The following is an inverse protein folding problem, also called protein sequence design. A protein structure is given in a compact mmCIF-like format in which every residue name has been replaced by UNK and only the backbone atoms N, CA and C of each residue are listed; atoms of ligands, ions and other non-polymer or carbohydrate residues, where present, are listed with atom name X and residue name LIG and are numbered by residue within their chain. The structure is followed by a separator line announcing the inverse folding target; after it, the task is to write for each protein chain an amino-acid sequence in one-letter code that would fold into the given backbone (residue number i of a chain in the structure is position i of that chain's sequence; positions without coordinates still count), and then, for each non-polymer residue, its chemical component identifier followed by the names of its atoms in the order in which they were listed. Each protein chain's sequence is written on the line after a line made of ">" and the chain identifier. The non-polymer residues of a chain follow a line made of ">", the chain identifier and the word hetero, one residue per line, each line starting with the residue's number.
data_IF_718391938565
#
_entry.id   IF_718391938565
#
_cell.length_a   1.000
_cell.length_b   1.000
_cell.length_c   1.000
_cell.angle_alpha   90.00
_cell.angle_beta   90.00
_cell.angle_gamma   90.00
#
_symmetry.space_group_name_H-M   'P 1'
#
loop_
_entity.id
_entity.type
_entity.pdbx_description
1 polymer ?
#
# COMPACT_ATOMS: atom_id res chain seq x y z
N UNK A 1 -21.02 8.00 4.75
CA UNK A 1 -19.99 7.54 5.25
C UNK A 1 -18.78 7.23 3.63
N UNK A 2 -17.87 8.35 3.35
CA UNK A 2 -17.08 7.82 2.10
C UNK A 2 -15.62 7.95 3.30
N UNK A 3 -15.57 8.86 4.41
CA UNK A 3 -14.45 8.87 5.17
C UNK A 3 -14.36 7.01 5.51
N UNK A 4 -14.97 6.47 5.94
CA UNK A 4 -14.64 4.70 6.15
C UNK A 4 -13.64 4.00 5.06
N UNK A 5 -14.29 4.51 4.04
CA UNK A 5 -12.93 3.56 2.97
C UNK A 5 -12.23 4.30 2.52
N UNK A 6 -11.72 5.48 2.73
CA UNK A 6 -10.74 6.14 2.08
C UNK A 6 -9.69 5.96 3.43
N UNK A 7 -9.79 5.84 4.50
CA UNK A 7 -8.94 5.23 5.93
C UNK A 7 -8.71 4.36 5.94
N UNK A 8 -9.52 3.13 5.11
CA UNK A 8 -9.83 1.58 5.24
C UNK A 8 -8.83 1.22 4.55
N UNK A 9 -8.22 1.65 3.57
CA UNK A 9 -7.09 0.68 2.50
C UNK A 9 -6.12 1.28 2.95
N UNK A 10 -5.63 2.47 3.55
CA UNK A 10 -4.88 2.59 4.16
C UNK A 10 -4.12 1.82 5.40
N UNK A 11 -4.72 2.06 6.27
CA UNK A 11 -4.69 1.31 7.33
C UNK A 11 -4.55 -0.74 7.26
N UNK A 12 -5.53 -0.90 6.36
CA UNK A 12 -5.28 -2.29 5.76
C UNK A 12 -3.56 -2.66 5.34
N UNK A 13 -3.33 -1.67 4.36
CA UNK A 13 -2.04 -1.73 3.84
C UNK A 13 -0.96 -1.45 5.07
N UNK A 14 -1.20 0.01 5.90
CA UNK A 14 -0.05 -0.33 6.80
C UNK A 14 0.05 -1.62 7.61
N UNK A 15 -1.16 -2.32 7.82
CA UNK A 15 -1.15 -3.63 8.89
C UNK A 15 -0.49 -5.04 7.81
N UNK A 16 -0.49 -4.44 6.76
CA UNK A 16 0.16 -5.51 5.89
C UNK A 16 1.46 -5.38 5.47
N UNK A 17 2.13 -4.20 5.84
CA UNK A 17 3.64 -4.02 5.86
C UNK A 17 4.29 -4.22 6.73
N UNK A 18 3.68 -3.80 7.93
CA UNK A 18 4.14 -4.12 9.19
C UNK A 18 4.16 -5.77 9.14
N UNK A 19 2.97 -6.67 8.71
CA UNK A 19 3.09 -8.19 8.40
C UNK A 19 4.53 -8.41 8.15
N UNK A 20 4.90 -8.38 6.83
CA UNK A 20 5.91 -8.26 6.23
C UNK A 20 6.57 -8.24 6.48
N UNK A 21 7.04 -7.10 7.69
CA UNK A 21 8.36 -6.83 8.32
C UNK A 21 8.61 -7.26 9.59
N UNK A 22 7.19 -8.26 10.60
CA UNK A 22 7.71 -8.64 11.66
C UNK A 22 7.14 -10.55 11.34
N UNK A 23 6.85 -10.76 10.36
CA UNK A 23 6.48 -12.34 10.19
C UNK A 23 7.37 -12.72 9.52
N UNK A 24 7.20 -14.02 10.46
CA UNK A 24 8.88 -14.85 10.04
C UNK A 24 8.74 -15.76 8.66
N UNK A 25 7.61 -15.72 8.01
CA UNK A 25 7.22 -16.77 7.15
C UNK A 25 7.53 -15.65 5.95
N UNK A 26 7.79 -14.14 6.28
CA UNK A 26 8.49 -13.03 5.01
C UNK A 26 10.29 -12.71 5.41
N UNK A 27 10.44 -13.67 6.73
CA UNK A 27 12.11 -13.48 6.65
C UNK A 27 12.85 -13.31 5.53
N UNK A 28 12.65 -14.22 4.03
CA UNK A 28 13.96 -14.10 3.02
C UNK A 28 13.78 -13.04 2.65
N UNK A 29 12.83 -11.95 2.78
CA UNK A 29 12.76 -10.40 2.31
C UNK A 29 14.27 -9.81 2.86
N UNK A 30 15.45 -9.76 2.55
CA UNK A 30 16.37 -9.11 2.80
C UNK A 30 17.03 -7.99 2.34
N UNK A 31 17.96 -7.04 3.10
CA UNK A 31 18.73 -6.02 3.05
C UNK A 31 17.63 -4.92 2.15
N UNK A 32 17.60 -4.46 0.71
CA UNK A 32 17.11 -3.71 0.29
C UNK A 32 15.73 -3.18 0.02
N UNK A 33 15.06 -4.75 0.08
CA UNK A 33 13.59 -4.79 -0.11
C UNK A 33 12.76 -4.43 1.26
N UNK A 34 14.00 -4.73 2.07
CA UNK A 34 13.03 -4.59 3.68
C UNK A 34 13.31 -3.09 4.25
N UNK A 35 14.05 -2.76 3.64
CA UNK A 35 14.49 -0.73 3.88
C UNK A 35 13.01 -0.49 3.07
N UNK A 36 13.18 -0.68 1.87
CA UNK A 36 11.85 -0.08 0.41
C UNK A 36 10.58 0.01 1.52
N UNK A 37 10.27 -1.78 2.00
CA UNK A 37 8.61 -1.36 3.27
C UNK A 37 8.95 -0.87 4.08
N UNK A 38 10.02 -0.83 4.57
CA UNK A 38 10.09 0.35 5.91
C UNK A 38 9.87 1.76 5.55
N UNK A 39 10.53 2.51 4.79
CA UNK A 39 10.16 3.23 4.44
C UNK A 39 9.12 3.48 3.60
N UNK A 40 8.38 2.62 2.94
CA UNK A 40 6.68 3.33 2.66
C UNK A 40 6.04 3.21 3.82
N UNK A 41 5.99 2.21 4.73
CA UNK A 41 5.16 2.42 5.89
C UNK A 41 5.33 3.55 6.62
N UNK A 42 6.18 4.30 7.19
CA UNK A 42 6.95 5.06 7.46
C UNK A 42 6.16 6.39 6.61
N UNK A 43 6.64 6.16 5.50
CA UNK A 43 6.08 7.55 4.62
C UNK A 43 4.69 7.59 4.58
N UNK A 44 3.84 6.41 4.55
CA UNK A 44 2.21 6.31 4.76
C UNK A 44 1.45 6.48 5.95
N UNK A 45 2.19 5.88 6.96
CA UNK A 45 1.94 6.30 8.15
C UNK A 45 2.57 8.12 8.56
N UNK A 46 3.08 8.63 7.97
CA UNK A 46 3.33 9.88 8.16
C UNK A 46 2.43 10.98 7.49
N UNK A 47 1.52 10.12 6.49
CA UNK A 47 0.65 10.97 5.41
C UNK A 47 -1.19 10.81 6.64
N UNK A 48 -1.10 9.61 7.00
CA UNK A 48 -2.68 9.26 7.50
C UNK A 48 -3.36 10.65 8.16
N UNK A 49 -2.33 10.97 9.48
CA UNK A 49 -3.15 12.12 10.02
C UNK A 49 -3.54 13.09 8.93
N UNK A 50 -2.82 13.51 8.09
CA UNK A 50 -3.49 14.73 7.14
C UNK A 50 -4.56 13.67 6.39
N UNK A 51 -4.62 12.46 6.00
CA UNK A 51 -5.84 11.69 5.38
C UNK A 51 -6.97 11.98 6.19
N UNK A 52 -6.62 11.51 7.25
CA UNK A 52 -7.74 11.55 8.28
C UNK A 52 -8.42 13.05 8.50
N UNK A 53 -8.07 13.55 8.62
CA UNK A 53 -8.62 15.19 8.67
C UNK A 53 -9.11 15.73 7.18
N UNK A 54 -8.44 15.02 6.39
CA UNK A 54 -9.70 15.82 5.10
C UNK A 54 -10.53 14.52 4.63
N UNK A 55 -10.58 13.92 5.42
CA UNK A 55 -11.72 12.66 5.56
C UNK A 55 -12.90 13.24 5.93
N UNK A 56 -12.99 14.02 7.20
CA UNK A 56 -13.76 14.78 7.67
C UNK A 56 -14.49 16.11 7.05
N UNK A 57 -13.76 16.87 5.88
CA UNK A 57 -14.00 17.81 5.32
C UNK A 57 -14.91 17.95 4.29
N UNK A 58 -16.18 18.67 4.30
CA UNK A 58 -17.14 18.86 3.45
C UNK A 58 -17.09 19.35 2.28
N UNK A 59 -16.51 19.86 2.16
CA UNK A 59 -15.52 20.87 0.96
C UNK A 59 -14.15 21.20 1.34
N UNK A 60 -13.60 20.10 0.28
CA UNK A 60 -12.22 20.52 -0.01
C UNK A 60 -11.89 21.44 -1.16
N UNK A 61 -11.01 22.37 -1.46
CA UNK A 61 -10.16 23.06 -2.48
C UNK A 61 -9.33 21.56 -3.26
N UNK A 62 -9.83 22.00 -4.73
CA UNK A 62 -9.97 20.66 -5.75
C UNK A 62 -8.39 20.30 -5.52
N UNK A 63 -7.87 21.04 -5.49
CA UNK A 63 -6.59 20.46 -4.96
C UNK A 63 -5.71 19.16 -3.94
N UNK A 64 -6.83 19.68 -2.87
CA UNK A 64 -6.60 18.80 -1.64
C UNK A 64 -7.17 17.94 -1.86
N UNK A 65 -8.58 17.81 -3.00
CA UNK A 65 -9.59 16.77 -2.74
C UNK A 65 -8.45 15.64 -4.12
N UNK A 66 -7.95 16.17 -5.04
CA UNK A 66 -7.37 15.51 -6.05
C UNK A 66 -5.78 14.67 -4.82
N UNK A 67 -5.27 15.35 -4.58
CA UNK A 67 -4.18 15.06 -3.59
C UNK A 67 -4.58 13.96 -3.16
N UNK A 68 -5.61 14.09 -2.10
CA UNK A 68 -6.06 12.97 -1.49
C UNK A 68 -7.15 11.45 -2.19
N UNK A 69 -7.41 12.04 -3.42
CA UNK A 69 -7.43 10.80 -4.02
C UNK A 69 -6.70 10.35 -4.77
N UNK A 70 -5.68 10.55 -5.18
CA UNK A 70 -4.19 9.80 -5.55
C UNK A 70 -3.50 9.71 -4.92
N UNK A 71 -3.65 9.68 -3.63
CA UNK A 71 -2.99 9.26 -2.47
C UNK A 71 -3.30 7.40 -2.24
N UNK A 72 -4.97 7.87 -2.36
CA UNK A 72 -5.56 6.50 -1.99
C UNK A 72 -5.27 5.65 -3.33
N UNK A 73 -5.59 6.12 -4.46
CA UNK A 73 -5.45 5.26 -5.48
C UNK A 73 -4.15 4.25 -5.68
N UNK A 74 -3.32 5.18 -5.53
CA UNK A 74 -1.39 4.92 -4.92
C UNK A 74 -1.63 3.73 -3.88
N UNK A 75 -2.12 3.63 -2.59
CA UNK A 75 -2.45 2.98 -1.42
C UNK A 75 -2.99 1.91 -2.44
N UNK A 76 -4.17 1.36 -2.98
CA UNK A 76 -4.67 0.22 -3.56
C UNK A 76 -3.77 -0.06 -4.52
N UNK A 77 -2.79 0.26 -5.16
CA UNK A 77 -1.86 -0.25 -5.95
C UNK A 77 -0.84 -0.83 -5.36
N UNK A 78 -0.43 -0.38 -4.61
CA UNK A 78 0.29 -0.99 -3.52
C UNK A 78 -0.07 -2.03 -2.79
N UNK A 79 -1.68 -2.31 -2.15
CA UNK A 79 -2.44 -3.06 -1.81
C UNK A 79 -2.04 -4.12 -2.51
N UNK A 80 -2.73 -4.11 -3.86
CA UNK A 80 -2.92 -5.05 -4.67
C UNK A 80 -1.75 -6.04 -5.15
N UNK A 81 -0.12 -5.04 -5.58
CA UNK A 81 0.92 -5.25 -5.16
C UNK A 81 1.81 -6.78 -4.01
N UNK A 82 0.83 -5.80 -2.98
CA UNK A 82 1.25 -6.94 -1.68
C UNK A 82 0.74 -7.67 -1.60
N UNK A 83 -0.80 -7.69 -1.76
CA UNK A 83 -1.58 -9.30 -1.84
C UNK A 83 -1.27 -10.14 -3.13
N UNK A 84 -0.72 -9.89 -4.03
CA UNK A 84 0.07 -10.89 -5.31
C UNK A 84 1.14 -11.46 -4.68
N UNK A 85 2.63 -10.32 -4.00
CA UNK A 85 3.85 -10.88 -3.40
C UNK A 85 3.33 -11.50 -1.93
N UNK A 86 2.46 -11.62 -1.05
CA UNK A 86 2.56 -12.54 -0.39
C UNK A 86 1.82 -13.84 -0.75
N UNK A 87 1.16 -14.08 -1.70
CA UNK A 87 0.32 -15.65 -2.50
C UNK A 87 1.47 -15.76 -2.91
N UNK A 88 2.96 -14.83 -3.66
CA UNK A 88 3.58 -15.61 -4.32
C UNK A 88 5.06 -16.12 -3.62
N UNK A 89 4.90 -15.41 -2.51
CA UNK A 89 5.74 -16.26 -1.49
C UNK A 89 5.15 -17.05 -0.37
N UNK A 90 4.31 -17.21 -0.72
CA UNK A 90 3.19 -19.06 0.05
C UNK A 90 3.08 -20.10 -0.80
N UNK A 91 3.41 -19.42 -2.55
CA UNK A 91 3.46 -20.36 -3.26
C UNK A 91 4.75 -20.68 -3.95
N UNK A 92 5.87 -21.35 -2.71
CA UNK A 92 7.15 -21.87 -3.62
C UNK A 92 6.44 -23.67 -3.42
N UNK A 93 5.25 -23.78 -3.81
CA UNK A 93 4.35 -24.73 -4.31
C UNK A 93 3.35 -24.93 -5.34
N UNK A 94 3.54 -24.35 -6.96
CA UNK A 94 3.08 -24.82 -7.85
C UNK A 94 2.19 -23.75 -8.58
N UNK A 95 2.95 -22.90 -9.64
CA UNK A 95 2.91 -22.41 -10.70
C UNK A 95 1.85 -20.96 -10.59
N UNK A 96 2.54 -19.50 -11.51
CA UNK A 96 2.46 -18.24 -12.11
C UNK A 96 1.09 -18.76 -13.11
N UNK A 97 0.26 -17.63 -13.23
CA UNK A 97 -0.29 -17.09 -14.82
C UNK A 97 0.10 -15.34 -15.00
N UNK A 98 0.70 -15.27 -15.40
CA UNK A 98 1.30 -14.47 -16.59
C UNK A 98 0.64 -12.36 -16.29
N UNK A 99 1.94 -12.09 -16.38
CA UNK A 99 1.47 -10.69 -16.68
C UNK A 99 2.99 -9.63 -16.41
N UNK A 100 3.62 -10.05 -16.79
CA UNK A 100 5.34 -9.23 -16.73
C UNK A 100 5.31 -9.07 -18.27
N UNK A 101 4.89 -7.75 -18.56
CA UNK A 101 5.28 -6.66 -19.68
C UNK A 101 4.28 -5.63 -19.72
N UNK A 102 5.23 -4.30 -18.97
CA UNK A 102 4.44 -3.41 -18.75
C UNK A 102 5.33 -1.93 -18.15
N UNK A 103 5.97 -2.36 -16.94
CA UNK A 103 6.70 -1.43 -16.21
C UNK A 103 8.39 -0.24 -16.66
N UNK A 104 8.33 -0.28 -17.98
CA UNK A 104 9.77 0.07 -18.52
C UNK A 104 9.45 0.39 -20.22
N UNK A 105 7.77 1.55 -19.81
CA UNK A 105 8.21 2.81 -20.97
C UNK A 105 6.73 3.55 -20.29
N UNK A 106 7.11 4.51 -19.52
CA UNK A 106 6.99 6.14 -19.51
C UNK A 106 7.84 6.54 -18.95
#
# INVERSE_FOLDING_TARGET
>A
MLADAYTGVINTLLLKLSKLLEDHEYTKIKGAVRNQVTFLRDELSSMKPVLEMLADVEELDPLKKEWRDNVRELACDIEDYTDSFMVNVNHDHDKLPMGFKGFFHR
#
